data_IF_342545768839
#
_entry.id   IF_342545768839
#
_cell.length_a   1.000
_cell.length_b   1.000
_cell.length_c   1.000
_cell.angle_alpha   90.00
_cell.angle_beta   90.00
_cell.angle_gamma   90.00
#
_symmetry.space_group_name_H-M   'P 1'
#
loop_
_entity.id
_entity.type
_entity.pdbx_description
1 polymer ?
#
# COMPACT_ATOMS: atom_id res chain seq x y z
N UNK A 1 -12.92 -1.73 11.49
CA UNK A 1 -12.52 -0.21 11.79
C UNK A 1 -11.09 0.06 11.19
N UNK A 2 -11.30 0.90 10.28
CA UNK A 2 -9.81 1.43 9.62
C UNK A 2 -9.23 2.14 10.75
N UNK A 3 -8.01 1.09 10.53
CA UNK A 3 -6.57 2.24 11.22
C UNK A 3 -6.25 3.79 10.80
N UNK A 4 -5.96 4.54 11.30
CA UNK A 4 -6.07 5.74 11.32
C UNK A 4 -4.94 6.20 9.80
N UNK A 5 -4.63 7.33 9.40
CA UNK A 5 -3.83 7.66 8.14
C UNK A 5 -3.06 8.35 8.75
N UNK A 6 -1.76 8.16 8.61
CA UNK A 6 -0.44 8.94 8.46
C UNK A 6 -0.47 10.24 8.07
N UNK A 7 0.52 11.36 8.43
CA UNK A 7 0.40 12.41 7.90
C UNK A 7 0.35 12.95 6.08
N UNK A 8 1.39 11.80 5.75
CA UNK A 8 1.59 11.78 4.60
C UNK A 8 0.96 10.97 3.62
N UNK A 9 -0.33 10.47 4.01
CA UNK A 9 -0.96 9.24 3.99
C UNK A 9 -2.18 10.14 3.43
N UNK A 10 -3.00 9.47 2.10
CA UNK A 10 -4.50 9.95 1.86
C UNK A 10 -5.08 8.77 1.54
N UNK A 11 -6.47 8.61 1.37
CA UNK A 11 -7.52 7.26 1.11
C UNK A 11 -7.19 6.77 0.29
N UNK A 12 -5.93 7.23 -0.54
CA UNK A 12 -5.77 6.25 -2.26
C UNK A 12 -4.76 5.37 -2.02
N UNK A 13 -3.85 5.83 -0.63
CA UNK A 13 -2.88 5.18 -0.10
C UNK A 13 -3.22 3.71 0.58
N UNK A 14 -4.45 4.24 1.43
CA UNK A 14 -4.95 3.20 2.10
C UNK A 14 -5.30 2.07 1.33
N UNK A 15 -6.72 2.42 0.52
CA UNK A 15 -7.05 2.05 -0.82
C UNK A 15 -6.35 0.95 -1.45
N UNK A 16 -5.38 1.50 -1.52
CA UNK A 16 -3.77 0.43 -2.17
C UNK A 16 -3.29 -0.88 -1.61
N UNK A 17 -3.16 -0.63 -0.27
CA UNK A 17 -2.81 -1.16 0.67
C UNK A 17 -3.88 -2.20 1.03
N UNK A 18 -4.97 -1.99 0.90
CA UNK A 18 -6.02 -2.56 1.56
C UNK A 18 -6.86 -3.61 0.12
N UNK A 19 -6.24 -3.43 -1.05
CA UNK A 19 -6.39 -4.09 -2.25
C UNK A 19 -5.40 -5.14 -2.10
N UNK A 20 -4.45 -4.95 -1.96
CA UNK A 20 -3.22 -5.58 -1.72
C UNK A 20 -3.18 -6.64 -0.88
N UNK A 21 -3.71 -6.04 0.29
CA UNK A 21 -4.27 -7.41 1.76
C UNK A 21 -5.17 -8.27 1.30
N UNK A 22 -6.58 -7.76 0.33
CA UNK A 22 -7.31 -8.68 0.34
C UNK A 22 -7.94 -9.59 1.43
N UNK A 23 -8.16 -8.70 1.91
CA UNK A 23 -8.92 -9.09 3.34
C UNK A 23 -9.90 -10.11 2.67
N UNK A 24 -9.73 -11.69 3.71
CA UNK A 24 -10.54 -12.57 3.79
C UNK A 24 -10.03 -13.41 2.78
N UNK A 25 -9.13 -13.02 2.13
CA UNK A 25 -8.53 -14.14 0.73
C UNK A 25 -6.81 -13.59 1.19
N UNK A 26 -6.39 -14.24 0.16
CA UNK A 26 -4.61 -14.57 0.31
C UNK A 26 -4.34 -13.42 -0.31
N UNK A 27 -3.38 -12.47 0.19
CA UNK A 27 -2.42 -11.51 -0.42
C UNK A 27 -2.06 -11.50 -1.51
N UNK A 28 -2.67 -10.57 -2.31
CA UNK A 28 -2.40 -10.51 -4.25
C UNK A 28 -1.16 -9.83 -4.17
N UNK A 29 -0.53 -10.36 -4.98
CA UNK A 29 0.54 -9.31 -6.15
C UNK A 29 -0.10 -8.73 -7.34
N UNK A 30 0.59 -7.32 -7.22
CA UNK A 30 -0.39 -6.55 -8.19
C UNK A 30 0.59 -5.96 -8.86
N UNK A 31 0.08 -5.05 -10.21
CA UNK A 31 0.93 -4.50 -11.26
C UNK A 31 0.14 -3.16 -10.85
N UNK A 32 0.26 -2.02 -11.14
CA UNK A 32 0.26 -0.62 -11.26
C UNK A 32 -1.18 -0.71 -12.11
N UNK A 33 -1.26 -1.50 -13.28
CA UNK A 33 -2.48 -1.28 -14.19
C UNK A 33 -4.01 -1.78 -13.10
N UNK A 34 -3.43 -3.19 -12.78
CA UNK A 34 -4.07 -4.08 -11.90
C UNK A 34 -4.74 -3.14 -10.73
N UNK A 35 -3.96 -2.61 -10.52
CA UNK A 35 -4.48 -2.19 -9.26
C UNK A 35 -5.54 -0.83 -9.42
N UNK A 36 -5.24 -0.09 -10.63
CA UNK A 36 -6.07 1.04 -10.87
C UNK A 36 -7.55 0.58 -11.19
N UNK A 37 -7.31 -0.83 -12.08
CA UNK A 37 -8.85 -1.55 -12.23
C UNK A 37 -9.48 -2.10 -11.29
N UNK A 38 -8.92 -2.02 -10.26
CA UNK A 38 -9.95 -2.80 -8.65
C UNK A 38 -9.57 -1.05 -7.95
N UNK A 39 -9.23 -0.45 -8.19
CA UNK A 39 -9.85 1.10 -7.43
C UNK A 39 -10.52 2.01 -8.53
N UNK A 40 -10.74 3.52 -7.91
CA UNK A 40 -11.04 4.10 -8.71
C UNK A 40 -10.48 5.27 -9.17
N UNK A 41 -8.96 5.02 -9.02
CA UNK A 41 -7.62 5.60 -9.30
C UNK A 41 -7.48 5.00 -10.57
N UNK A 42 -6.80 6.60 -11.37
CA UNK A 42 -5.87 6.36 -12.60
C UNK A 42 -4.56 6.02 -12.24
N UNK A 43 -4.16 4.95 -13.48
CA UNK A 43 -2.79 4.49 -12.99
C UNK A 43 -1.59 5.08 -12.96
N UNK A 44 -1.45 6.75 -13.38
CA UNK A 44 -0.43 7.96 -13.06
C UNK A 44 -1.03 7.38 -11.52
N UNK A 45 -2.01 8.09 -11.20
CA UNK A 45 -1.91 7.81 -9.68
C UNK A 45 -1.81 7.01 -8.63
N UNK A 46 -2.42 5.80 -9.23
CA UNK A 46 -1.72 4.56 -8.49
C UNK A 46 -0.46 4.60 -8.20
N UNK A 47 0.69 4.66 -9.58
CA UNK A 47 2.40 4.45 -9.71
C UNK A 47 2.91 5.64 -8.76
N UNK A 48 2.08 7.11 -8.40
CA UNK A 48 3.00 7.97 -7.47
C UNK A 48 2.54 7.44 -6.03
N UNK A 49 1.76 6.64 -5.75
CA UNK A 49 1.36 6.78 -4.65
C UNK A 49 2.22 5.45 -3.98
N UNK A 50 2.17 4.37 -5.40
CA UNK A 50 3.04 3.30 -4.88
C UNK A 50 4.36 3.51 -4.43
N UNK A 51 4.85 4.99 -4.93
CA UNK A 51 5.85 4.90 -5.05
C UNK A 51 6.59 5.58 -3.51
N UNK A 52 5.29 5.85 -2.98
CA UNK A 52 5.43 6.95 -1.64
C UNK A 52 5.16 5.51 -0.75
N UNK A 53 4.59 4.77 -0.95
CA UNK A 53 4.30 3.69 -0.13
C UNK A 53 5.61 3.05 0.05
N UNK A 54 6.40 2.43 -1.67
CA UNK A 54 7.98 2.02 -1.25
C UNK A 54 8.58 2.42 -0.42
N UNK A 55 8.64 3.84 -0.74
CA UNK A 55 9.83 4.81 -0.14
C UNK A 55 9.48 4.65 1.90
N UNK A 56 8.21 4.76 1.94
CA UNK A 56 7.80 4.11 3.85
C UNK A 56 7.98 2.62 3.98
N UNK A 57 8.30 2.11 3.03
CA UNK A 57 8.70 0.44 3.05
C UNK A 57 7.24 -0.61 3.41
N UNK A 58 6.03 0.45 2.85
CA UNK A 58 5.16 -0.11 3.46
C UNK A 58 4.25 -0.96 2.55
N UNK A 59 4.97 -0.92 1.56
CA UNK A 59 4.98 -2.28 -0.04
C UNK A 59 6.61 -2.56 -0.52
N UNK A 60 6.37 -3.62 -1.23
CA UNK A 60 7.70 -4.17 -1.69
C UNK A 60 7.66 -4.86 -3.28
N UNK A 61 8.51 -4.84 -4.13
CA UNK A 61 8.45 -5.28 -4.95
C UNK A 61 8.65 -6.69 -5.26
N UNK A 62 7.52 -7.49 -5.58
CA UNK A 62 7.42 -9.11 -5.82
C UNK A 62 8.64 -9.25 -7.16
N UNK A 63 8.10 -8.38 -8.09
CA UNK A 63 9.11 -8.41 -9.34
C UNK A 63 9.13 -7.43 -9.52
N UNK A 64 10.65 -6.84 -9.34
CA UNK A 64 10.97 -5.37 -9.79
C UNK A 64 10.90 -5.00 -11.12
N UNK A 65 11.32 -5.82 -12.26
CA UNK A 65 11.24 -5.77 -13.38
C UNK A 65 10.08 -5.72 -13.94
N UNK A 66 9.08 -6.37 -13.36
CA UNK A 66 8.30 -6.56 -14.09
C UNK A 66 6.75 -5.62 -13.47
N UNK A 67 7.30 -4.48 -12.13
CA UNK A 67 6.46 -3.50 -11.86
C UNK A 67 5.22 -4.43 -10.96
N UNK A 68 5.81 -5.77 -10.66
CA UNK A 68 4.51 -6.06 -9.52
C UNK A 68 4.81 -6.00 -7.97
N UNK A 69 3.99 -5.36 -7.11
CA UNK A 69 4.06 -4.84 -5.95
C UNK A 69 3.37 -6.22 -4.86
N UNK A 70 3.45 -5.94 -3.83
CA UNK A 70 3.02 -6.57 -2.34
C UNK A 70 3.31 -6.05 -1.34
N UNK A 71 2.31 -6.41 -0.28
CA UNK A 71 2.35 -5.68 1.04
C UNK A 71 3.92 -6.22 1.66
N UNK A 72 4.62 -5.54 2.10
CA UNK A 72 5.78 -5.46 3.12
C UNK A 72 5.29 -6.15 4.54
N UNK A 73 5.97 -6.80 4.91
CA UNK A 73 5.57 -7.11 6.70
C UNK A 73 5.03 -5.90 7.51
N UNK A 74 5.50 -4.62 7.03
CA UNK A 74 5.83 -3.59 7.46
C UNK A 74 4.11 -2.74 7.50
N UNK A 75 3.90 -2.87 6.06
CA UNK A 75 2.36 -2.90 5.74
C UNK A 75 1.58 -3.48 6.50
N UNK A 76 1.41 -5.07 6.37
CA UNK A 76 0.33 -5.74 7.10
C UNK A 76 0.59 -5.43 8.50
N UNK A 77 1.40 -4.89 8.69
CA UNK A 77 1.34 -4.78 10.62
C UNK A 77 0.69 -3.28 10.75
N UNK A 78 1.25 -2.65 9.59
CA UNK A 78 0.20 -1.04 9.65
C UNK A 78 -1.33 -1.38 9.59
N UNK A 79 -1.49 -2.36 8.58
CA UNK A 79 -3.18 -2.65 8.65
C UNK A 79 -3.69 -3.50 9.40
N UNK A 80 -2.86 -3.95 10.35
CA UNK A 80 -3.69 -5.07 11.60
C UNK A 80 -3.34 -3.92 12.76
N UNK A 81 -3.40 -3.11 12.75
CA UNK A 81 -3.11 -2.14 13.45
C UNK A 81 -2.22 -2.04 14.72
N UNK A 82 -1.41 -2.43 14.27
CA UNK A 82 0.29 -3.08 15.32
C UNK A 82 1.31 -1.87 15.06
N UNK A 83 0.83 -1.13 14.51
CA UNK A 83 2.16 0.33 13.92
C UNK A 83 1.18 1.68 14.07
N UNK A 84 1.61 2.25 15.08
CA UNK A 84 0.93 3.44 15.07
C UNK A 84 1.26 4.54 13.66
N UNK A 85 0.26 5.28 13.31
CA UNK A 85 0.62 6.29 12.05
C UNK A 85 1.22 7.28 12.37
N UNK A 86 1.69 7.22 14.12
CA UNK A 86 2.36 8.53 14.36
C UNK A 86 4.02 8.03 13.69
N UNK A 87 4.20 6.62 13.97
CA UNK A 87 5.72 6.20 13.76
C UNK A 87 6.09 6.00 12.17
N UNK A 88 4.70 6.09 11.47
CA UNK A 88 5.27 6.47 9.81
C UNK A 88 5.61 7.50 9.38
N UNK A 89 5.21 8.57 10.16
CA UNK A 89 5.44 9.84 10.27
C UNK A 89 7.07 10.11 10.53
N UNK A 90 7.65 9.61 11.07
CA UNK A 90 8.67 9.55 11.65
C UNK A 90 9.64 8.68 11.29
N UNK A 91 9.23 7.88 10.20
CA UNK A 91 9.97 6.95 9.63
C UNK A 91 11.75 7.67 9.25
N UNK A 92 12.64 7.36 9.51
CA UNK A 92 14.01 7.83 8.52
C UNK A 92 14.93 6.72 9.16
#
# INVERSE_FOLDING_TARGET
>A
MRVPLADWMTPADRSILERLQNEGNDELVLTPALIAENTDYARTTVREHLGTLLDHELVEYHDEERAIYRLSEKGRAYLAGEIDAAKLENSE
#
